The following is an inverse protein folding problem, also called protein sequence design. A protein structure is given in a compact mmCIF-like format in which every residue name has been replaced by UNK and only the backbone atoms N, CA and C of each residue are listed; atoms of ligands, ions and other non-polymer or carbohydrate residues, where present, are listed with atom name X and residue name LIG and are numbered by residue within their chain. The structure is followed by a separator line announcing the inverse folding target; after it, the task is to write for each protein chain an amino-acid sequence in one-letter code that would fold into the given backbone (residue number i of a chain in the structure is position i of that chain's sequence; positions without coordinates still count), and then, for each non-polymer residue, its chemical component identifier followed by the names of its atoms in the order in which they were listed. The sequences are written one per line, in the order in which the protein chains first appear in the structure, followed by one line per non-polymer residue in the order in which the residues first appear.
data_IF_407771218608
#
_entry.id   IF_407771218608
#
_cell.length_a   1.000
_cell.length_b   1.000
_cell.length_c   1.000
_cell.angle_alpha   90.00
_cell.angle_beta   90.00
_cell.angle_gamma   90.00
#
_symmetry.space_group_name_H-M   'P 1'
#
loop_
_entity.id
_entity.type
_entity.pdbx_description
1 polymer ?
#
# COMPACT_ATOMS: atom_id res chain seq x y z
N UNK A 1 2.02 5.03 11.71
CA UNK A 1 3.19 4.28 11.38
C UNK A 1 4.72 4.42 11.54
N UNK A 2 5.03 3.38 11.94
CA UNK A 2 6.27 3.06 12.46
C UNK A 2 6.46 2.02 11.49
N UNK A 3 7.85 2.06 10.71
CA UNK A 3 8.58 1.60 9.83
C UNK A 3 10.32 1.66 9.87
N UNK A 4 10.81 0.69 9.30
CA UNK A 4 12.38 0.58 9.24
C UNK A 4 12.48 1.43 7.93
N UNK A 5 12.25 1.54 6.97
CA UNK A 5 12.46 2.38 5.45
C UNK A 5 13.03 3.95 5.74
N UNK A 6 13.79 4.23 4.80
CA UNK A 6 14.20 5.74 4.68
C UNK A 6 13.81 6.73 4.55
N UNK A 7 12.79 7.71 5.08
CA UNK A 7 12.11 8.30 5.40
C UNK A 7 12.37 9.28 3.65
N UNK A 8 11.80 10.08 3.08
CA UNK A 8 11.82 11.20 1.54
C UNK A 8 12.38 12.40 2.78
N UNK A 9 13.27 13.19 2.19
CA UNK A 9 14.27 14.30 2.58
C UNK A 9 12.78 15.45 1.87
N UNK A 10 12.70 15.95 2.61
CA UNK A 10 11.76 17.05 2.16
C UNK A 10 12.78 18.09 1.73
N UNK A 11 12.78 18.67 0.43
CA UNK A 11 13.80 19.65 -0.43
C UNK A 11 12.78 20.64 -1.05
N UNK A 12 13.16 21.83 -0.96
CA UNK A 12 12.29 22.87 -1.51
C UNK A 12 12.81 22.42 -3.10
N UNK A 13 11.79 22.83 -4.00
CA UNK A 13 11.41 22.13 -5.77
C UNK A 13 10.95 23.42 -6.09
N UNK A 14 11.36 23.97 -7.44
CA UNK A 14 10.96 24.94 -8.41
C UNK A 14 10.70 24.56 -9.68
N UNK A 15 9.44 24.38 -10.37
CA UNK A 15 9.66 24.16 -12.30
C UNK A 15 10.64 25.39 -12.48
N UNK A 16 10.88 24.39 -13.88
CA UNK A 16 12.00 25.41 -14.97
C UNK A 16 11.46 26.55 -15.40
N UNK A 17 10.18 26.54 -16.02
CA UNK A 17 9.22 26.98 -16.71
C UNK A 17 9.88 26.69 -18.08
N UNK A 18 10.80 26.06 -18.39
CA UNK A 18 11.12 25.40 -19.92
C UNK A 18 10.20 24.41 -20.15
N UNK A 19 9.81 24.51 -22.29
CA UNK A 19 9.14 23.95 -22.96
C UNK A 19 9.63 22.55 -22.82
N UNK A 20 8.80 21.03 -22.20
CA UNK A 20 9.30 20.12 -22.19
C UNK A 20 9.90 19.15 -23.40
N UNK A 21 9.35 19.92 -24.87
CA UNK A 21 10.47 19.48 -26.14
C UNK A 21 11.67 20.16 -26.22
N UNK A 22 12.02 21.16 -25.77
CA UNK A 22 13.08 21.79 -25.63
C UNK A 22 14.55 21.44 -24.91
N UNK A 23 13.86 20.78 -23.60
CA UNK A 23 14.11 20.17 -22.65
C UNK A 23 14.98 18.97 -23.22
N UNK A 24 14.17 18.25 -23.66
CA UNK A 24 14.12 17.05 -24.03
C UNK A 24 14.84 16.39 -25.24
N UNK A 25 14.74 17.41 -26.39
CA UNK A 25 15.83 18.05 -27.62
C UNK A 25 17.23 17.92 -26.73
N UNK A 26 17.31 19.14 -25.98
CA UNK A 26 18.88 19.70 -25.37
C UNK A 26 19.64 18.15 -25.04
N UNK A 27 18.97 17.36 -24.27
CA UNK A 27 19.42 16.17 -23.48
C UNK A 27 19.80 15.27 -24.43
N UNK A 28 18.78 14.59 -25.75
CA UNK A 28 18.80 13.81 -26.79
C UNK A 28 20.30 14.35 -27.46
N UNK A 29 20.36 15.52 -27.93
CA UNK A 29 21.31 16.16 -28.71
C UNK A 29 22.64 16.53 -27.81
N UNK A 30 22.86 15.87 -26.61
CA UNK A 30 24.06 16.22 -25.94
C UNK A 30 24.24 14.82 -25.38
N UNK A 31 23.57 13.57 -25.09
CA UNK A 31 24.03 12.49 -25.51
C UNK A 31 24.54 12.27 -26.35
N UNK A 32 23.81 12.21 -27.77
CA UNK A 32 24.22 12.17 -28.71
C UNK A 32 25.80 12.22 -29.21
N UNK A 33 25.44 13.24 -28.75
CA UNK A 33 27.32 13.79 -29.13
C UNK A 33 28.35 13.20 -28.47
N UNK A 34 28.21 12.91 -26.65
CA UNK A 34 28.63 11.94 -25.71
C UNK A 34 28.66 10.88 -26.13
N UNK A 35 27.99 9.90 -26.92
CA UNK A 35 28.19 8.80 -27.45
C UNK A 35 28.98 8.48 -28.60
N UNK A 36 28.80 9.36 -29.72
CA UNK A 36 30.02 9.70 -30.66
C UNK A 36 31.36 10.09 -30.77
N UNK A 37 31.62 10.82 -29.51
CA UNK A 37 32.78 10.94 -28.79
C UNK A 37 33.61 10.33 -28.55
N UNK A 38 32.74 9.02 -27.67
CA UNK A 38 33.17 7.28 -27.09
C UNK A 38 33.77 6.55 -28.23
N UNK A 39 32.47 6.45 -28.91
CA UNK A 39 32.24 5.33 -30.32
C UNK A 39 33.51 5.92 -31.47
N UNK A 40 33.91 6.86 -31.24
CA UNK A 40 35.20 7.14 -32.25
C UNK A 40 34.55 7.16 -33.91
N UNK A 41 33.16 6.91 -33.88
CA UNK A 41 32.58 7.11 -34.87
C UNK A 41 31.77 8.58 -34.95
N UNK A 42 31.87 9.03 -36.62
CA UNK A 42 31.34 10.10 -36.54
C UNK A 42 29.83 10.09 -37.57
N UNK A 43 29.53 9.00 -37.33
CA UNK A 43 27.98 9.03 -37.32
C UNK A 43 27.16 9.26 -35.64
N UNK A 44 26.37 9.84 -36.28
CA UNK A 44 25.05 10.25 -34.89
C UNK A 44 24.00 8.98 -34.32
N UNK A 45 23.98 8.75 -33.25
CA UNK A 45 23.38 7.74 -33.03
C UNK A 45 21.87 7.77 -33.45
N UNK A 46 21.08 7.00 -34.05
CA UNK A 46 20.05 6.58 -34.18
C UNK A 46 18.87 6.70 -32.94
N UNK A 47 18.45 7.45 -32.92
CA UNK A 47 16.89 8.22 -32.11
C UNK A 47 15.62 7.17 -32.00
N UNK A 48 15.18 6.66 -31.77
CA UNK A 48 14.19 5.63 -31.83
C UNK A 48 12.98 6.46 -30.80
N UNK A 49 11.87 7.19 -31.57
CA UNK A 49 10.62 7.72 -30.47
C UNK A 49 9.80 6.25 -30.55
N UNK A 50 9.27 6.04 -29.70
CA UNK A 50 8.29 5.12 -29.15
C UNK A 50 7.53 5.46 -28.78
N UNK A 51 5.53 5.41 -29.44
CA UNK A 51 4.96 5.96 -29.25
C UNK A 51 3.98 5.56 -28.42
N UNK A 52 3.28 6.03 -27.27
CA UNK A 52 2.45 5.35 -26.22
C UNK A 52 1.74 4.26 -26.74
N UNK A 53 1.05 3.34 -26.07
CA UNK A 53 0.37 2.13 -26.81
C UNK A 53 1.06 1.43 -27.76
N UNK A 54 2.29 1.76 -28.33
CA UNK A 54 2.72 0.97 -29.67
C UNK A 54 4.36 0.11 -28.91
N UNK A 55 4.40 0.60 -28.33
CA UNK A 55 5.78 -0.42 -27.00
C UNK A 55 6.15 -1.46 -28.31
N UNK A 56 5.26 -2.19 -28.28
CA UNK A 56 5.20 -4.10 -28.22
C UNK A 56 5.77 -3.88 -30.01
N UNK A 57 5.94 -2.78 -30.67
CA UNK A 57 6.27 -2.86 -31.94
C UNK A 57 7.85 -2.84 -32.06
N UNK A 58 8.20 -2.27 -31.17
CA UNK A 58 9.86 -1.91 -30.61
C UNK A 58 10.94 -3.21 -29.73
N UNK A 59 9.70 -3.93 -29.27
CA UNK A 59 9.91 -5.21 -28.40
C UNK A 59 9.39 -6.54 -28.20
N UNK A 60 9.76 -7.44 -27.78
CA UNK A 60 9.06 -8.82 -27.71
C UNK A 60 7.59 -8.18 -27.07
N UNK A 61 6.63 -8.51 -27.96
CA UNK A 61 5.25 -8.50 -27.28
C UNK A 61 5.22 -9.34 -26.22
N UNK A 62 5.32 -10.45 -26.14
CA UNK A 62 4.90 -11.49 -24.82
C UNK A 62 5.82 -10.80 -23.61
N UNK A 63 6.77 -10.97 -24.04
CA UNK A 63 7.69 -10.31 -22.65
C UNK A 63 7.36 -9.10 -22.07
N UNK A 64 7.03 -8.25 -23.30
CA UNK A 64 6.28 -6.88 -22.06
C UNK A 64 5.50 -6.89 -21.75
N UNK A 65 4.13 -7.76 -22.15
CA UNK A 65 2.76 -7.83 -21.64
C UNK A 65 2.90 -9.07 -19.86
N UNK A 66 3.85 -9.55 -20.21
CA UNK A 66 4.47 -10.48 -19.19
C UNK A 66 4.68 -9.30 -17.82
N UNK A 67 5.85 -8.76 -18.46
CA UNK A 67 6.58 -7.68 -17.96
C UNK A 67 5.58 -6.19 -17.51
N UNK A 68 4.64 -6.16 -18.02
CA UNK A 68 3.64 -5.26 -17.46
C UNK A 68 2.41 -5.34 -16.47
N UNK A 69 2.12 -6.84 -17.08
CA UNK A 69 1.28 -7.37 -15.69
C UNK A 69 2.28 -7.64 -14.52
N UNK A 70 3.22 -8.17 -14.54
CA UNK A 70 4.37 -8.05 -12.83
C UNK A 70 4.46 -6.69 -12.54
N UNK A 71 4.84 -5.45 -13.16
CA UNK A 71 4.79 -4.51 -12.74
C UNK A 71 3.51 -3.95 -12.17
N UNK A 72 2.05 -3.99 -12.12
CA UNK A 72 1.01 -3.94 -11.94
C UNK A 72 0.52 -5.02 -10.46
N UNK A 73 1.11 -6.05 -10.36
CA UNK A 73 1.02 -6.64 -9.28
C UNK A 73 1.52 -6.46 -8.01
N UNK A 74 0.81 -6.50 -6.35
CA UNK A 74 0.64 -5.90 -5.47
C UNK A 74 1.91 -6.58 -5.08
N UNK A 75 2.60 -8.17 -5.32
CA UNK A 75 4.09 -7.94 -5.01
C UNK A 75 5.10 -7.09 -5.40
N UNK A 76 4.43 -6.59 -6.38
CA UNK A 76 5.56 -6.14 -6.91
C UNK A 76 6.01 -4.24 -6.43
N UNK A 77 4.63 -4.00 -6.82
CA UNK A 77 4.78 -1.92 -6.08
C UNK A 77 4.62 -2.16 -4.65
N UNK A 78 4.52 -2.98 -3.76
CA UNK A 78 4.18 -3.54 -2.92
C UNK A 78 5.32 -4.02 -1.98
N UNK A 79 5.71 -5.14 -2.41
CA UNK A 79 6.60 -6.61 -2.06
C UNK A 79 7.37 -6.26 -1.09
N UNK A 80 8.38 -4.94 -1.57
CA UNK A 80 9.33 -4.98 -1.00
C UNK A 80 9.53 -3.35 0.71
N UNK A 81 8.18 -3.44 0.35
CA UNK A 81 7.64 -2.39 2.20
C UNK A 81 7.91 -3.39 3.32
N UNK A 82 8.81 -2.37 4.01
CA UNK A 82 9.19 -3.07 5.04
C UNK A 82 7.79 -3.59 6.05
N UNK A 83 7.77 -4.62 7.00
CA UNK A 83 7.12 -4.28 7.92
C UNK A 83 6.64 -3.02 8.76
N UNK A 84 5.68 -2.98 9.30
CA UNK A 84 4.83 -1.69 9.78
C UNK A 84 3.66 -1.89 10.71
N UNK A 85 3.57 -1.24 11.71
CA UNK A 85 2.48 -1.02 12.80
C UNK A 85 1.68 0.14 12.32
N UNK A 86 0.15 -0.04 12.71
CA UNK A 86 -0.46 1.21 12.60
C UNK A 86 -1.37 1.04 13.55
N UNK A 87 -2.24 2.17 14.54
CA UNK A 87 -2.75 2.20 15.63
C UNK A 87 -4.54 1.68 14.88
N UNK A 88 -5.26 1.38 15.30
CA UNK A 88 -6.58 0.94 14.49
C UNK A 88 -7.00 2.36 14.93
N UNK A 89 -7.37 3.09 15.68
CA UNK A 89 -7.87 4.42 15.52
C UNK A 89 -7.29 5.59 14.42
N UNK A 90 -6.37 5.37 14.07
CA UNK A 90 -6.05 5.90 12.58
C UNK A 90 -7.18 5.68 11.97
N UNK A 91 -8.27 4.76 11.46
CA UNK A 91 -9.32 4.56 10.96
C UNK A 91 -10.66 5.95 11.39
N UNK A 92 -10.25 6.50 12.52
CA UNK A 92 -11.62 7.41 12.36
C UNK A 92 -11.18 8.60 12.42
N UNK A 93 -12.53 9.74 11.99
CA UNK A 93 -12.18 10.49 11.80
C UNK A 93 -12.17 11.73 13.08
N UNK A 94 -11.79 11.30 14.19
CA UNK A 94 -12.20 11.95 15.45
C UNK A 94 -11.04 11.52 16.38
N UNK A 95 -10.24 12.41 16.68
CA UNK A 95 -9.31 12.27 17.72
C UNK A 95 -9.47 12.08 18.91
N UNK A 96 -8.85 11.09 19.38
CA UNK A 96 -9.51 10.80 21.01
C UNK A 96 -10.63 10.56 21.36
N UNK A 97 -10.85 9.01 22.31
CA UNK A 97 -12.13 9.00 23.25
C UNK A 97 -12.29 7.55 23.45
N UNK A 98 -11.91 6.81 22.58
CA UNK A 98 -12.51 5.44 22.68
C UNK A 98 -11.20 4.21 23.22
N UNK A 99 -10.92 4.31 24.05
CA UNK A 99 -9.59 3.78 25.08
C UNK A 99 -9.59 2.50 24.44
N UNK A 100 -10.52 1.82 24.02
CA UNK A 100 -10.42 0.49 23.67
C UNK A 100 -9.64 -0.06 22.09
N UNK A 101 -10.30 1.36 21.07
CA UNK A 101 -9.53 1.17 19.65
C UNK A 101 -8.27 2.01 19.97
N UNK A 102 -8.16 2.66 20.37
CA UNK A 102 -6.59 3.69 21.32
C UNK A 102 -5.97 2.33 21.80
N UNK A 103 -6.29 1.03 22.04
CA UNK A 103 -5.18 -0.39 22.68
C UNK A 103 -5.06 -1.18 21.18
N UNK A 104 -6.12 -0.97 20.60
CA UNK A 104 -6.13 -1.74 19.33
C UNK A 104 -4.50 -1.46 18.27
N UNK A 105 -4.08 -2.40 18.27
CA UNK A 105 -2.74 -1.94 17.44
C UNK A 105 -2.72 -3.38 15.98
N UNK A 106 -2.87 -2.59 14.43
CA UNK A 106 -2.32 -4.18 13.20
C UNK A 106 -1.01 -3.79 12.95
N UNK A 107 -0.75 -5.11 13.02
CA UNK A 107 0.42 -5.38 12.65
C UNK A 107 0.72 -6.18 11.48
N UNK A 108 1.54 -5.47 10.13
CA UNK A 108 1.80 -5.50 8.91
C UNK A 108 2.83 -6.63 8.45
N UNK A 109 3.04 -7.49 7.77
CA UNK A 109 4.71 -7.95 7.46
C UNK A 109 4.70 -6.84 6.17
N UNK A 110 5.89 -7.64 5.64
CA UNK A 110 6.37 -7.50 4.53
C UNK A 110 5.61 -7.23 3.16
N UNK A 111 5.56 -6.13 2.44
CA UNK A 111 4.60 -6.94 0.98
C UNK A 111 3.35 -5.70 1.60
N UNK A 112 3.00 -5.05 2.68
CA UNK A 112 1.84 -4.51 3.10
C UNK A 112 0.64 -5.55 3.25
N UNK A 113 1.11 -6.86 3.53
CA UNK A 113 0.19 -7.62 4.22
C UNK A 113 -0.67 -7.98 5.83
N UNK A 114 -1.35 -8.24 6.18
CA UNK A 114 -1.97 -7.86 7.90
C UNK A 114 -1.53 -9.00 8.10
N UNK A 115 -0.49 -9.25 9.51
CA UNK A 115 -0.47 -10.07 10.01
C UNK A 115 -0.91 -10.84 11.04
N UNK A 116 -1.31 -9.71 12.21
CA UNK A 116 -2.33 -9.83 13.40
C UNK A 116 -3.07 -8.53 13.73
N UNK A 117 -3.70 -8.46 14.55
CA UNK A 117 -4.38 -7.34 15.44
C UNK A 117 -4.33 -7.98 16.92
N UNK A 118 -3.71 -6.94 18.06
CA UNK A 118 -3.69 -6.99 19.33
C UNK A 118 -3.62 -5.60 20.28
N UNK A 119 -3.87 -6.14 21.07
CA UNK A 119 -3.94 -5.42 22.25
C UNK A 119 -2.68 -4.79 22.70
N UNK A 120 -2.36 -3.68 23.33
CA UNK A 120 -1.10 -3.47 23.77
C UNK A 120 -1.62 -3.31 25.40
N UNK A 121 -0.66 -3.79 26.01
CA UNK A 121 -0.29 -4.28 27.13
C UNK A 121 -1.01 -3.19 28.46
N UNK A 122 -1.27 -2.15 28.18
CA UNK A 122 -1.96 -0.88 29.07
C UNK A 122 -3.37 -1.06 29.57
N UNK A 123 -4.07 -1.58 28.53
CA UNK A 123 -5.70 -1.98 29.01
C UNK A 123 -6.08 -3.35 29.55
N UNK A 124 -6.63 -3.94 30.67
CA UNK A 124 -7.16 -4.55 30.95
C UNK A 124 -8.49 -5.02 30.41
N UNK A 125 -8.21 -5.44 29.16
CA UNK A 125 -9.76 -6.10 28.26
C UNK A 125 -10.80 -7.27 28.79
N UNK A 126 -12.37 -7.56 28.75
CA UNK A 126 -12.74 -8.82 29.00
C UNK A 126 -12.29 -10.15 28.14
N UNK A 127 -12.15 -11.06 28.89
CA UNK A 127 -11.53 -12.20 28.06
C UNK A 127 -12.81 -12.63 26.62
N UNK A 128 -13.84 -12.15 26.53
CA UNK A 128 -14.47 -12.55 25.13
C UNK A 128 -13.92 -11.99 24.57
N UNK A 129 -13.85 -10.07 24.85
CA UNK A 129 -13.35 -9.37 23.85
C UNK A 129 -12.02 -9.48 23.24
N UNK A 130 -11.22 -10.16 24.18
CA UNK A 130 -9.63 -10.81 23.76
C UNK A 130 -10.30 -12.06 22.53
N UNK A 131 -11.26 -13.06 22.95
CA UNK A 131 -11.40 -13.86 21.85
C UNK A 131 -12.00 -13.66 20.86
N UNK A 132 -12.93 -12.42 20.45
CA UNK A 132 -13.45 -11.92 19.22
C UNK A 132 -12.30 -11.30 18.79
N UNK A 133 -11.13 -10.41 19.31
CA UNK A 133 -10.06 -9.81 18.89
C UNK A 133 -9.01 -11.08 17.77
N UNK A 134 -8.76 -12.57 18.68
CA UNK A 134 -8.34 -13.81 17.97
C UNK A 134 -9.03 -13.90 16.85
N UNK A 135 -10.04 -13.80 17.26
CA UNK A 135 -10.45 -14.83 15.63
C UNK A 135 -10.49 -13.59 14.78
N UNK A 136 -10.98 -12.41 14.88
CA UNK A 136 -10.86 -11.20 13.68
C UNK A 136 -9.76 -11.14 13.18
N UNK A 137 -8.46 -11.25 14.26
CA UNK A 137 -6.97 -11.04 13.87
C UNK A 137 -7.04 -12.59 12.32
N UNK A 138 -7.39 -13.60 13.02
CA UNK A 138 -7.48 -14.74 12.01
C UNK A 138 -7.93 -14.13 10.89
N UNK A 139 -9.37 -14.10 10.87
CA UNK A 139 -10.18 -13.31 9.87
C UNK A 139 -8.91 -12.69 8.78
N UNK A 140 -8.42 -11.43 9.20
CA UNK A 140 -8.18 -10.73 8.25
C UNK A 140 -6.21 -10.90 7.96
N UNK A 141 -5.84 -11.83 8.17
CA UNK A 141 -4.23 -12.26 8.55
C UNK A 141 -4.37 -12.57 7.01
N UNK A 142 -2.87 -12.43 6.11
CA UNK A 142 -2.38 -12.61 4.56
C UNK A 142 -2.97 -11.53 3.90
N UNK A 143 -4.07 -10.86 4.41
CA UNK A 143 -5.08 -9.84 3.48
C UNK A 143 -4.18 -8.84 3.17
N UNK A 144 -4.42 -8.01 2.09
CA UNK A 144 -3.18 -6.97 1.62
C UNK A 144 -3.98 -5.59 2.07
N UNK A 145 -3.30 -4.98 2.61
CA UNK A 145 -3.57 -3.25 2.76
C UNK A 145 -3.68 -2.92 1.67
N UNK A 146 -4.84 -2.72 1.00
CA UNK A 146 -5.23 -2.05 0.27
C UNK A 146 -7.17 -1.85 -0.22
N UNK A 147 -7.63 -0.39 -0.74
CA UNK A 147 -8.74 -0.26 -0.52
C UNK A 147 -9.56 -1.22 -0.96
N UNK A 148 -10.21 -1.35 0.24
CA UNK A 148 -12.12 -2.12 0.38
C UNK A 148 -11.42 -3.78 0.20
N UNK A 149 -9.90 -3.76 0.24
CA UNK A 149 -9.40 -5.60 0.19
C UNK A 149 -10.08 -6.17 1.49
N UNK A 150 -10.55 -5.67 2.92
CA UNK A 150 -10.87 -6.42 3.90
C UNK A 150 -12.09 -6.57 4.04
N UNK A 151 -13.25 -5.96 3.25
CA UNK A 151 -14.48 -5.60 3.33
C UNK A 151 -15.50 -7.10 3.84
N UNK A 152 -15.35 -7.97 2.32
CA UNK A 152 -15.47 -9.38 2.14
C UNK A 152 -15.55 -10.24 3.38
N UNK A 153 -13.89 -10.00 4.14
CA UNK A 153 -13.29 -10.65 5.12
C UNK A 153 -14.25 -10.24 6.25
N UNK A 154 -14.38 -8.88 6.54
CA UNK A 154 -14.85 -8.06 7.41
C UNK A 154 -16.43 -8.74 7.60
N UNK A 155 -17.30 -9.15 6.88
CA UNK A 155 -19.05 -8.88 6.32
C UNK A 155 -19.04 -10.44 6.90
N UNK A 156 -17.99 -11.01 5.92
CA UNK A 156 -18.20 -12.85 6.47
C UNK A 156 -17.97 -13.12 7.73
N UNK A 157 -17.21 -12.55 8.26
CA UNK A 157 -16.64 -12.83 9.71
C UNK A 157 -17.46 -12.32 11.13
N UNK A 158 -18.21 -10.91 10.42
CA UNK A 158 -19.59 -10.16 11.22
C UNK A 158 -20.34 -11.22 11.03
N UNK A 159 -20.81 -11.38 10.03
CA UNK A 159 -21.98 -12.68 9.93
C UNK A 159 -22.13 -13.68 10.92
N UNK A 160 -21.13 -14.15 10.58
CA UNK A 160 -20.93 -15.65 11.68
C UNK A 160 -21.01 -15.32 12.79
N UNK A 161 -20.11 -13.83 13.37
CA UNK A 161 -20.02 -13.43 14.56
C UNK A 161 -21.32 -13.50 15.57
N UNK A 162 -22.10 -12.83 14.95
CA UNK A 162 -23.68 -12.40 15.35
C UNK A 162 -24.54 -13.75 15.59
N UNK A 163 -24.27 -14.44 14.23
CA UNK A 163 -24.93 -15.76 14.26
C UNK A 163 -24.51 -16.47 15.72
N UNK A 164 -23.40 -16.69 16.14
CA UNK A 164 -22.79 -17.51 16.86
C UNK A 164 -23.09 -16.81 18.60
N UNK A 165 -22.93 -16.16 18.77
CA UNK A 165 -22.76 -14.92 20.02
C UNK A 165 -23.93 -13.88 20.06
N UNK A 166 -25.12 -13.99 20.41
CA UNK A 166 -25.93 -12.89 20.30
C UNK A 166 -25.77 -12.13 21.95
N UNK A 167 -24.42 -11.55 22.26
CA UNK A 167 -24.71 -11.02 23.47
C UNK A 167 -24.41 -9.30 23.41
N UNK A 168 -25.75 -8.83 23.84
CA UNK A 168 -25.64 -7.54 23.49
C UNK A 168 -25.06 -6.48 23.79
N UNK A 169 -24.57 -6.59 24.95
CA UNK A 169 -23.61 -5.86 25.95
C UNK A 169 -21.80 -5.49 25.36
N UNK A 170 -21.63 -6.24 25.01
CA UNK A 170 -20.35 -6.45 23.92
C UNK A 170 -20.38 -5.64 22.40
N UNK A 171 -21.66 -6.30 21.71
CA UNK A 171 -22.27 -5.85 20.26
C UNK A 171 -21.61 -4.50 20.10
N UNK A 172 -21.66 -3.68 20.57
CA UNK A 172 -21.27 -2.06 19.98
C UNK A 172 -20.28 -1.88 19.97
N UNK A 173 -19.52 -2.34 20.79
CA UNK A 173 -17.17 -2.14 20.49
C UNK A 173 -16.70 -3.21 19.48
N UNK A 174 -17.52 -3.69 18.99
CA UNK A 174 -17.28 -5.63 18.07
C UNK A 174 -17.64 -5.04 16.68
N UNK A 175 -19.00 -4.00 16.81
CA UNK A 175 -19.18 -3.34 15.56
C UNK A 175 -18.84 -2.53 14.88
N UNK A 176 -18.04 -1.75 16.10
CA UNK A 176 -17.26 0.09 15.99
C UNK A 176 -15.52 -0.82 15.03
N UNK A 177 -15.31 -1.61 16.09
CA UNK A 177 -13.84 -2.11 15.83
C UNK A 177 -13.88 -2.18 13.93
N UNK A 178 -15.15 -3.45 13.80
CA UNK A 178 -14.98 -3.83 12.52
C UNK A 178 -15.51 -2.46 11.32
N UNK A 179 -16.42 -1.49 11.88
CA UNK A 179 -16.27 -0.25 11.05
C UNK A 179 -15.24 0.78 10.62
N UNK A 180 -14.53 0.74 11.70
CA UNK A 180 -13.21 1.25 12.19
C UNK A 180 -11.82 0.36 11.13
N UNK A 181 -11.58 -0.87 11.22
CA UNK A 181 -11.10 -1.76 10.24
C UNK A 181 -11.61 -1.39 8.73
N UNK A 182 -12.86 -1.17 8.47
CA UNK A 182 -13.20 -0.72 7.43
C UNK A 182 -13.00 0.39 6.53
N UNK A 183 -12.87 1.64 7.50
CA UNK A 183 -12.27 2.59 7.04
C UNK A 183 -10.89 2.90 6.93
N UNK A 184 -10.07 2.43 7.70
CA UNK A 184 -9.25 1.99 7.64
C UNK A 184 -8.35 1.46 6.72
N UNK A 185 -8.97 0.00 5.87
CA UNK A 185 -8.97 -0.74 4.84
C UNK A 185 -9.13 0.46 3.08
N UNK A 186 -9.94 1.28 3.35
CA UNK A 186 -9.91 2.35 2.85
C UNK A 186 -9.24 3.46 2.66
N UNK A 187 -8.29 3.82 3.70
CA UNK A 187 -7.49 4.70 3.67
C UNK A 187 -5.90 4.03 3.37
N UNK A 188 -5.48 3.11 2.80
CA UNK A 188 -4.47 2.39 2.11
C UNK A 188 -4.14 2.50 0.60
#
# INVERSE_FOLDING_TARGET
LQTKASSSVRSPVVNLGLPIDHVQQTIIDSLSKWISEIDGSHQKPKVIRVPEHEEYEYVNHGQFEQKLKEFTQWDWIYGSSPAFDVDVNDGTMSAGGDEFLDSVRLYCDRGGRVNQLKVTDEVRLDSELLCFLSRLSNALCGLECRPFAWDSALDQFWSKETFANPEPELEVEKQKLIQTLKMLSLRF
#
